data_IF_117607870052
#
_entry.id   IF_117607870052
#
_cell.length_a   1.000
_cell.length_b   1.000
_cell.length_c   1.000
_cell.angle_alpha   90.00
_cell.angle_beta   90.00
_cell.angle_gamma   90.00
#
_symmetry.space_group_name_H-M   'P 1'
#
loop_
_entity.id
_entity.type
_entity.pdbx_description
1 polymer ?
#
# COMPACT_ATOMS: atom_id res chain seq x y z
N UNK A 1 -32.71 5.05 -15.14
CA UNK A 1 -32.14 4.70 -15.98
C UNK A 1 -30.81 3.05 -15.16
N UNK A 2 -31.36 2.10 -15.26
CA UNK A 2 -30.80 1.21 -14.68
C UNK A 2 -29.15 0.66 -15.48
N UNK A 3 -27.94 0.88 -15.27
CA UNK A 3 -26.69 0.66 -15.67
C UNK A 3 -26.89 -1.08 -15.62
N UNK A 4 -26.17 -1.98 -16.17
CA UNK A 4 -25.68 -2.86 -15.78
C UNK A 4 -25.22 -3.26 -14.73
N UNK A 5 -25.43 -4.08 -13.88
CA UNK A 5 -25.20 -4.35 -12.25
C UNK A 5 -24.47 -5.72 -13.20
N UNK A 6 -22.82 -5.61 -12.81
CA UNK A 6 -21.93 -6.93 -13.48
C UNK A 6 -22.21 -7.32 -12.07
N UNK A 7 -23.13 -8.43 -11.64
CA UNK A 7 -23.83 -9.30 -10.79
C UNK A 7 -22.20 -10.16 -10.34
N UNK A 8 -21.91 -9.77 -8.67
CA UNK A 8 -20.74 -10.14 -8.26
C UNK A 8 -20.26 -11.46 -8.44
N UNK A 9 -19.30 -11.73 -9.45
CA UNK A 9 -18.60 -13.11 -8.87
C UNK A 9 -17.89 -13.17 -8.23
N UNK A 10 -18.70 -13.95 -7.19
CA UNK A 10 -18.54 -14.92 -6.03
C UNK A 10 -17.45 -15.74 -6.24
N UNK A 11 -16.21 -15.58 -6.18
CA UNK A 11 -14.91 -16.11 -6.41
C UNK A 11 -14.87 -17.01 -5.48
N UNK A 12 -14.77 -18.89 -5.67
CA UNK A 12 -15.26 -19.78 -5.38
C UNK A 12 -14.34 -19.46 -3.93
N UNK A 13 -14.85 -20.41 -2.96
CA UNK A 13 -14.03 -20.73 -1.88
C UNK A 13 -13.07 -21.04 -1.94
N UNK A 14 -11.88 -21.05 -1.55
CA UNK A 14 -10.60 -21.21 -1.44
C UNK A 14 -10.72 -22.31 0.00
N UNK A 15 -10.08 -23.43 0.25
CA UNK A 15 -9.72 -24.37 0.80
C UNK A 15 -8.64 -23.88 1.90
N UNK A 16 -9.22 -23.90 2.98
CA UNK A 16 -8.01 -23.05 4.06
C UNK A 16 -6.53 -24.04 4.10
N UNK A 17 -6.64 -25.26 3.73
CA UNK A 17 -5.64 -26.66 3.93
C UNK A 17 -4.24 -26.57 3.04
N UNK A 18 -4.12 -26.06 2.27
CA UNK A 18 -3.02 -26.09 1.14
C UNK A 18 -2.36 -24.58 1.41
N UNK A 19 -1.25 -24.63 1.63
CA UNK A 19 -0.05 -23.69 1.65
C UNK A 19 0.24 -23.13 0.21
N UNK A 20 -0.73 -23.16 -0.56
CA UNK A 20 -0.55 -22.41 -1.80
C UNK A 20 -0.62 -21.08 -1.67
N UNK A 21 0.54 -19.73 -1.46
CA UNK A 21 0.33 -18.69 -2.30
C UNK A 21 -0.01 -18.34 -3.62
N UNK A 22 -1.64 -18.55 -3.83
CA UNK A 22 -1.87 -17.99 -5.00
C UNK A 22 -1.18 -16.73 -5.76
N UNK A 23 0.14 -16.99 -6.31
CA UNK A 23 0.96 -15.68 -6.74
C UNK A 23 -0.20 -14.90 -7.99
N UNK A 24 -0.40 -13.50 -8.24
CA UNK A 24 -1.12 -13.28 -9.45
C UNK A 24 -0.21 -12.55 -10.19
N UNK A 25 1.39 -12.59 -10.13
CA UNK A 25 2.64 -12.37 -10.85
C UNK A 25 3.35 -13.25 -10.83
N UNK A 26 4.70 -12.77 -12.37
CA UNK A 26 5.86 -13.73 -11.86
C UNK A 26 6.12 -13.82 -11.17
N UNK A 27 7.76 -14.55 -11.11
CA UNK A 27 8.10 -14.99 -9.85
C UNK A 27 9.52 -13.71 -9.90
N UNK A 28 9.77 -12.70 -11.08
CA UNK A 28 10.85 -12.17 -10.88
C UNK A 28 10.37 -10.98 -10.85
N UNK A 29 8.68 -10.55 -11.47
CA UNK A 29 8.25 -9.52 -11.07
C UNK A 29 7.71 -9.01 -9.43
N UNK A 30 7.33 -9.87 -8.96
CA UNK A 30 6.99 -9.92 -7.66
C UNK A 30 8.23 -9.67 -6.67
N UNK A 31 9.33 -10.05 -7.18
CA UNK A 31 10.63 -9.73 -6.36
C UNK A 31 11.35 -8.51 -6.83
N UNK A 32 10.99 -8.09 -7.53
CA UNK A 32 11.40 -6.50 -7.93
C UNK A 32 10.65 -5.64 -7.18
N UNK A 33 9.15 -6.09 -7.13
CA UNK A 33 7.92 -5.06 -6.29
C UNK A 33 8.43 -5.03 -5.07
N UNK A 34 8.78 -6.53 -3.93
CA UNK A 34 8.76 -6.03 -3.13
C UNK A 34 10.17 -5.18 -2.74
N UNK A 35 11.44 -4.84 -3.57
CA UNK A 35 12.56 -4.16 -3.28
C UNK A 35 12.13 -3.01 -3.52
N UNK A 36 10.81 -2.33 -4.28
CA UNK A 36 10.49 -1.14 -4.76
C UNK A 36 9.87 -0.81 -3.57
N UNK A 37 8.42 -1.61 -2.97
CA UNK A 37 7.88 -1.17 -2.03
C UNK A 37 8.66 -1.36 -0.48
N UNK A 38 9.71 -1.83 -0.67
CA UNK A 38 10.65 -1.56 0.90
C UNK A 38 11.94 -1.14 0.54
N UNK A 39 12.08 0.33 -0.08
CA UNK A 39 13.38 0.93 -0.16
C UNK A 39 14.55 0.38 0.96
N UNK A 40 15.64 0.59 0.47
CA UNK A 40 16.47 0.30 1.50
C UNK A 40 16.85 0.92 2.31
N UNK A 41 16.75 0.54 4.00
CA UNK A 41 16.75 1.29 4.96
C UNK A 41 15.27 2.05 5.73
N UNK A 42 14.49 1.35 5.12
CA UNK A 42 12.80 1.77 5.52
C UNK A 42 13.20 1.48 7.28
N UNK A 43 12.91 2.18 8.52
CA UNK A 43 12.89 2.09 9.52
C UNK A 43 11.09 2.28 10.21
N UNK A 44 11.05 0.66 11.07
CA UNK A 44 9.89 1.00 12.05
C UNK A 44 10.54 1.62 13.22
N UNK A 45 9.35 2.73 13.42
CA UNK A 45 9.53 3.90 13.79
C UNK A 45 8.93 3.68 15.08
N UNK A 46 8.18 2.89 15.53
CA UNK A 46 7.80 2.28 16.78
C UNK A 46 8.61 1.47 17.59
N UNK A 47 9.13 0.76 16.72
CA UNK A 47 10.62 -0.07 17.23
C UNK A 47 12.12 0.96 17.69
N UNK A 48 11.68 1.98 17.65
CA UNK A 48 12.42 2.93 18.22
C UNK A 48 12.61 3.34 19.49
N UNK A 49 13.64 3.41 20.84
CA UNK A 49 13.74 3.97 22.12
C UNK A 49 13.22 5.72 21.81
N UNK A 50 12.20 5.79 22.34
CA UNK A 50 11.29 7.38 22.78
C UNK A 50 12.31 8.27 22.33
N UNK A 51 13.08 8.73 22.84
CA UNK A 51 14.10 9.42 22.47
C UNK A 51 14.73 9.75 21.35
N UNK A 52 14.84 8.15 20.78
CA UNK A 52 15.32 8.74 19.28
C UNK A 52 14.16 8.72 18.66
N UNK A 53 13.28 7.98 18.79
CA UNK A 53 12.23 8.68 17.60
C UNK A 53 11.77 9.94 18.14
N UNK A 54 11.63 10.55 18.94
CA UNK A 54 11.99 12.18 19.57
C UNK A 54 12.77 12.96 18.82
N UNK A 55 14.73 12.46 18.94
CA UNK A 55 15.48 12.89 18.40
C UNK A 55 14.92 13.23 16.61
N UNK A 56 14.33 12.15 16.11
CA UNK A 56 14.14 12.12 14.38
C UNK A 56 12.98 13.15 14.00
N UNK A 57 11.94 13.17 15.23
CA UNK A 57 11.21 13.85 15.10
C UNK A 57 11.57 15.29 14.61
N UNK A 58 12.24 15.84 15.78
CA UNK A 58 12.42 17.20 16.49
C UNK A 58 13.59 17.77 15.03
N UNK A 59 14.18 16.49 14.28
CA UNK A 59 14.90 17.01 12.91
C UNK A 59 14.48 16.91 11.49
N UNK A 60 12.50 16.82 11.67
CA UNK A 60 12.09 16.49 10.10
C UNK A 60 12.30 15.37 9.46
N UNK A 61 13.33 14.07 10.18
CA UNK A 61 13.51 12.88 9.88
C UNK A 61 12.50 11.79 10.07
N UNK A 62 11.54 11.73 10.13
CA UNK A 62 10.53 11.05 10.69
C UNK A 62 10.17 10.32 9.40
N UNK A 63 10.16 8.61 8.95
CA UNK A 63 9.89 8.52 8.10
C UNK A 63 10.85 8.41 6.71
N UNK A 64 11.91 9.01 7.27
CA UNK A 64 12.84 8.98 6.00
C UNK A 64 13.71 7.70 6.27
N UNK A 65 14.28 7.24 4.95
CA UNK A 65 14.95 6.21 4.83
C UNK A 65 16.54 6.65 5.01
N UNK A 66 16.95 5.38 5.40
CA UNK A 66 18.74 5.51 5.74
C UNK A 66 19.42 4.73 5.12
N UNK A 67 20.58 4.49 4.68
CA UNK A 67 20.90 3.23 3.83
C UNK A 67 21.74 2.42 4.81
N UNK A 68 21.68 1.30 4.77
CA UNK A 68 21.71 0.35 5.78
C UNK A 68 23.31 0.96 6.02
N UNK A 69 23.39 0.71 7.50
CA UNK A 69 24.53 1.48 8.70
C UNK A 69 25.55 -0.03 8.27
N UNK A 70 26.46 0.06 6.78
CA UNK A 70 27.65 -0.60 6.73
C UNK A 70 28.99 0.54 7.29
N UNK A 71 29.74 -0.84 7.76
CA UNK A 71 31.18 0.49 8.02
C UNK A 71 31.78 0.85 6.76
N UNK A 72 31.32 0.87 5.79
CA UNK A 72 31.37 1.12 4.44
C UNK A 72 30.60 2.44 4.10
N UNK A 73 29.57 2.57 4.56
CA UNK A 73 28.80 3.67 4.09
C UNK A 73 28.37 5.10 5.29
N UNK A 74 29.29 5.71 5.74
CA UNK A 74 29.37 6.52 7.29
C UNK A 74 28.64 7.94 5.92
N UNK A 75 29.54 8.16 5.17
CA UNK A 75 28.95 9.24 4.15
C UNK A 75 27.27 9.83 4.00
N UNK A 76 25.89 8.42 3.62
CA UNK A 76 25.09 9.00 3.51
C UNK A 76 23.89 8.56 4.72
N UNK A 77 24.87 7.92 6.25
CA UNK A 77 24.33 8.30 7.05
C UNK A 77 24.63 9.44 7.97
N UNK A 78 23.98 10.09 8.63
CA UNK A 78 24.32 11.48 9.06
C UNK A 78 24.54 10.42 10.64
N UNK A 79 26.73 9.90 10.19
CA UNK A 79 26.75 9.15 11.32
C UNK A 79 27.13 9.88 12.45
N UNK A 80 27.42 11.57 12.27
CA UNK A 80 27.66 12.56 13.42
C UNK A 80 26.64 12.60 14.56
N UNK A 81 25.19 12.15 13.30
CA UNK A 81 24.22 12.66 14.58
C UNK A 81 23.53 11.69 15.57
N UNK A 82 24.25 10.38 15.27
CA UNK A 82 23.46 9.25 16.37
C UNK A 82 24.68 8.65 16.97
N UNK A 83 24.92 8.68 17.82
CA UNK A 83 25.59 7.87 18.82
C UNK A 83 25.77 6.19 18.59
N UNK A 84 26.91 5.79 19.29
CA UNK A 84 27.10 4.29 18.93
C UNK A 84 25.71 3.50 19.63
N UNK A 85 24.71 3.44 20.45
CA UNK A 85 23.64 2.99 20.79
C UNK A 85 22.47 3.04 20.17
N UNK A 86 22.37 4.28 19.46
CA UNK A 86 21.10 4.90 18.50
C UNK A 86 21.02 4.33 17.47
N UNK A 87 22.64 4.28 16.74
CA UNK A 87 23.15 3.69 15.40
C UNK A 87 22.53 2.16 15.89
N UNK A 88 22.65 1.41 16.87
CA UNK A 88 22.64 -0.14 17.23
C UNK A 88 20.91 -0.31 17.13
N UNK A 89 20.20 0.72 17.70
CA UNK A 89 18.75 1.05 17.87
C UNK A 89 18.23 0.25 16.15
N UNK A 90 18.82 1.43 15.33
CA UNK A 90 18.37 2.01 14.32
C UNK A 90 18.56 0.75 13.16
N UNK A 91 19.63 -0.19 13.48
CA UNK A 91 20.31 -1.14 12.61
C UNK A 91 18.79 -2.09 13.17
N UNK A 92 18.67 -2.44 14.55
CA UNK A 92 17.17 -3.37 14.80
C UNK A 92 16.07 -3.05 14.72
N UNK A 93 15.89 -1.67 13.88
CA UNK A 93 14.70 -1.05 13.94
C UNK A 93 14.86 -1.07 12.28
N UNK A 94 15.49 -1.41 11.48
CA UNK A 94 16.14 -1.70 10.00
C UNK A 94 14.58 -2.85 9.26
N UNK A 95 13.56 -2.58 9.01
CA UNK A 95 13.21 -3.61 8.03
C UNK A 95 13.91 -4.13 6.98
N UNK A 96 14.30 -5.16 6.98
CA UNK A 96 14.84 -6.19 6.27
C UNK A 96 14.47 -7.31 5.93
N UNK A 97 13.78 -7.74 4.55
CA UNK A 97 13.47 -8.84 4.57
C UNK A 97 14.60 -9.84 3.89
N UNK A 98 14.75 -11.70 4.23
CA UNK A 98 15.80 -12.26 3.59
C UNK A 98 15.75 -12.24 1.76
N UNK A 99 17.14 -12.17 1.58
CA UNK A 99 17.14 -12.24 0.24
C UNK A 99 18.07 -13.78 -0.39
N UNK A 100 18.80 -14.59 0.51
CA UNK A 100 18.99 -15.34 0.22
C UNK A 100 18.96 -16.44 1.83
N UNK A 101 18.89 -17.62 1.28
CA UNK A 101 18.76 -18.73 2.42
C UNK A 101 20.08 -18.55 3.49
N UNK A 102 21.14 -18.55 3.44
CA UNK A 102 21.81 -17.62 4.72
C UNK A 102 21.59 -17.20 5.26
N UNK A 103 21.13 -16.16 5.26
CA UNK A 103 20.15 -15.10 5.38
C UNK A 103 19.73 -14.96 7.21
N UNK A 104 18.52 -17.01 6.75
CA UNK A 104 18.03 -17.32 8.06
C UNK A 104 18.43 -17.60 9.46
N UNK A 105 19.91 -18.33 9.10
CA UNK A 105 20.78 -18.91 10.33
C UNK A 105 20.79 -18.07 10.98
N UNK A 106 20.57 -16.34 11.40
CA UNK A 106 20.46 -15.57 12.10
C UNK A 106 19.09 -15.67 13.23
N UNK A 107 18.06 -16.27 12.76
CA UNK A 107 16.70 -16.42 13.54
C UNK A 107 17.21 -17.63 14.14
N UNK A 108 15.60 -17.50 15.03
CA UNK A 108 15.25 -18.63 16.30
C UNK A 108 14.96 -19.63 15.83
N UNK A 109 13.97 -19.68 14.42
CA UNK A 109 13.31 -20.45 13.86
C UNK A 109 14.08 -20.53 12.51
N UNK A 110 15.01 -20.82 12.15
CA UNK A 110 15.89 -21.06 11.29
C UNK A 110 15.47 -22.13 10.61
N UNK A 111 15.57 -22.93 11.23
CA UNK A 111 15.37 -24.69 10.30
C UNK A 111 13.66 -24.90 9.85
N UNK A 112 12.72 -24.44 10.18
CA UNK A 112 11.31 -24.15 10.07
C UNK A 112 11.63 -23.34 8.25
N UNK A 113 12.27 -21.72 8.62
CA UNK A 113 12.28 -20.85 7.58
C UNK A 113 12.94 -21.71 6.60
N UNK A 114 14.04 -21.88 6.67
CA UNK A 114 14.65 -22.78 5.55
C UNK A 114 14.13 -23.80 4.82
N UNK A 115 13.71 -24.38 5.43
CA UNK A 115 12.61 -25.55 5.03
C UNK A 115 11.45 -25.19 4.00
N UNK A 116 10.63 -23.54 4.46
CA UNK A 116 9.92 -23.05 3.70
C UNK A 116 10.48 -22.30 2.16
N UNK A 117 12.05 -21.63 2.57
CA UNK A 117 12.74 -21.18 1.30
C UNK A 117 13.01 -22.45 0.66
N UNK A 118 13.24 -23.51 0.85
CA UNK A 118 14.23 -24.37 0.20
C UNK A 118 12.45 -25.09 -0.59
N UNK A 119 11.30 -25.30 0.22
CA UNK A 119 10.27 -26.08 -0.41
C UNK A 119 9.48 -25.31 -1.64
N UNK A 120 10.36 -23.67 -1.58
CA UNK A 120 9.90 -22.67 -3.06
C UNK A 120 10.95 -22.81 -3.61
N UNK A 121 12.13 -23.00 -3.62
CA UNK A 121 13.48 -22.82 -4.47
C UNK A 121 13.97 -24.10 -4.58
N UNK A 122 13.99 -25.15 -3.46
CA UNK A 122 14.75 -26.21 -3.82
C UNK A 122 16.19 -25.88 -3.17
N UNK A 123 17.44 -26.64 -3.56
CA UNK A 123 18.63 -26.65 -3.80
C UNK A 123 19.32 -25.82 -4.72
N UNK A 124 18.62 -24.29 -5.40
CA UNK A 124 18.68 -23.23 -5.47
C UNK A 124 19.40 -22.47 -5.02
N UNK A 125 20.83 -21.73 -5.36
CA UNK A 125 21.38 -20.83 -4.53
C UNK A 125 20.64 -18.86 -5.22
N UNK A 126 19.50 -18.93 -4.90
CA UNK A 126 18.49 -18.10 -5.51
C UNK A 126 18.61 -17.16 -4.40
N UNK A 127 19.06 -16.05 -5.11
CA UNK A 127 19.66 -14.61 -4.35
C UNK A 127 19.26 -13.39 -5.02
N UNK A 128 17.74 -12.83 -4.30
CA UNK A 128 17.18 -11.93 -4.92
C UNK A 128 16.65 -10.72 -3.51
N UNK A 129 16.71 -9.57 -3.83
CA UNK A 129 15.78 -8.53 -2.66
C UNK A 129 14.45 -8.40 -2.42
N UNK A 130 13.96 -9.47 -3.24
CA UNK A 130 12.09 -9.53 -2.95
C UNK A 130 11.92 -11.23 -2.52
N UNK A 131 12.99 -11.92 -3.03
CA UNK A 131 12.81 -13.73 -3.02
C UNK A 131 11.63 -13.99 -1.35
N UNK A 132 11.34 -13.43 -0.55
CA UNK A 132 10.78 -13.33 0.66
C UNK A 132 9.42 -13.38 -0.03
N UNK A 133 9.28 -12.57 -0.62
CA UNK A 133 8.01 -12.43 -0.81
C UNK A 133 6.93 -13.53 -1.95
N UNK A 134 7.94 -14.57 -2.55
CA UNK A 134 7.55 -15.57 -3.12
C UNK A 134 7.47 -17.10 -2.05
N UNK A 135 8.44 -16.87 -1.00
CA UNK A 135 8.01 -17.82 0.09
C UNK A 135 7.02 -17.65 1.42
N UNK A 136 6.57 -16.28 1.95
CA UNK A 136 6.12 -15.80 2.79
C UNK A 136 4.70 -14.70 2.66
N UNK A 137 3.63 -14.93 3.10
CA UNK A 137 2.47 -14.18 2.49
C UNK A 137 3.01 -12.88 3.27
N UNK A 138 3.54 -12.21 4.15
CA UNK A 138 3.62 -10.92 4.60
C UNK A 138 4.31 -9.96 3.67
N UNK A 139 5.35 -10.54 2.98
CA UNK A 139 6.41 -9.65 1.89
C UNK A 139 5.15 -9.98 0.70
N UNK A 140 4.63 -10.58 0.54
CA UNK A 140 3.71 -10.58 -0.64
C UNK A 140 2.61 -9.50 -0.30
N UNK A 141 2.15 -9.51 0.74
CA UNK A 141 0.93 -8.30 1.15
C UNK A 141 1.40 -7.13 0.74
N UNK A 142 2.14 -7.23 1.36
CA UNK A 142 2.96 -5.68 1.12
C UNK A 142 3.63 -5.24 -0.67
N UNK A 143 3.90 -6.87 -1.71
CA UNK A 143 3.68 -6.44 -2.59
C UNK A 143 2.14 -6.01 -2.91
N UNK A 144 1.47 -6.52 -2.81
CA UNK A 144 -0.16 -5.89 -3.19
C UNK A 144 -0.48 -4.72 -2.79
N UNK A 145 -0.25 -4.36 -1.50
CA UNK A 145 -0.17 -2.86 -1.41
C UNK A 145 0.46 -1.60 -2.04
N UNK A 146 1.90 -2.22 -1.95
CA UNK A 146 2.28 -1.16 -3.05
C UNK A 146 1.91 -0.79 -4.75
N UNK A 147 1.23 -2.32 -5.39
CA UNK A 147 0.55 -2.02 -6.57
C UNK A 147 -0.76 -1.50 -6.70
N UNK A 148 -1.19 -1.54 -5.24
CA UNK A 148 -2.44 -0.60 -5.15
C UNK A 148 -1.80 0.70 -5.23
N UNK A 149 -1.01 1.61 -4.25
CA UNK A 149 -0.47 2.39 -4.20
C UNK A 149 0.29 3.04 -5.66
N UNK A 150 0.82 2.34 -6.22
CA UNK A 150 1.29 2.64 -7.55
C UNK A 150 0.09 3.06 -8.35
N UNK A 151 -1.02 2.06 -8.63
CA UNK A 151 -2.10 2.11 -9.35
C UNK A 151 -2.69 3.27 -9.00
N UNK A 152 -2.77 3.82 -7.91
CA UNK A 152 -3.95 5.05 -7.31
C UNK A 152 -2.85 6.22 -8.10
N UNK A 153 -1.91 6.06 -7.80
CA UNK A 153 -0.57 7.04 -8.67
C UNK A 153 -0.86 7.56 -9.57
N UNK A 154 -0.93 6.58 -10.48
CA UNK A 154 -0.56 6.47 -11.83
C UNK A 154 -2.38 7.03 -12.45
N UNK A 155 -3.58 6.84 -11.89
CA UNK A 155 -4.99 7.73 -12.04
C UNK A 155 -4.43 8.78 -13.20
N UNK A 156 -5.59 9.31 -13.56
CA UNK A 156 -5.63 10.59 -14.05
C UNK A 156 -5.52 11.97 -12.83
N UNK A 157 -6.40 11.39 -12.08
CA UNK A 157 -7.36 12.25 -10.80
C UNK A 157 -6.28 12.49 -10.20
N UNK A 158 -5.38 11.54 -9.68
CA UNK A 158 -4.27 11.68 -9.06
C UNK A 158 -3.18 13.05 -9.39
N UNK A 159 -3.14 13.40 -10.57
CA UNK A 159 -2.36 14.52 -11.06
C UNK A 159 -3.11 15.69 -11.36
N UNK A 160 -3.83 15.92 -10.82
CA UNK A 160 -4.74 17.22 -10.69
C UNK A 160 -5.00 17.68 -8.96
N UNK A 161 -5.40 19.08 -9.38
CA UNK A 161 -5.98 19.55 -7.68
C UNK A 161 -7.36 18.71 -6.96
N UNK A 162 -8.22 18.11 -7.79
CA UNK A 162 -9.33 18.20 -7.08
C UNK A 162 -9.27 17.35 -5.97
N UNK A 163 -8.33 16.41 -6.10
CA UNK A 163 -8.16 15.28 -4.61
C UNK A 163 -7.76 16.31 -3.48
N UNK A 164 -7.15 17.38 -3.61
CA UNK A 164 -7.08 18.51 -2.79
C UNK A 164 -8.14 18.93 -2.40
N UNK A 165 -8.74 19.63 -3.02
CA UNK A 165 -9.56 20.51 -3.25
C UNK A 165 -10.88 19.88 -2.43
N UNK A 166 -10.73 18.79 -2.66
CA UNK A 166 -11.97 17.51 -1.92
C UNK A 166 -12.03 17.22 -0.86
N UNK A 167 -10.24 17.39 -0.08
CA UNK A 167 -9.56 16.50 0.73
C UNK A 167 -9.41 14.91 0.89
N UNK A 168 -9.82 14.55 -0.72
CA UNK A 168 -10.27 13.28 -0.85
C UNK A 168 -8.67 12.51 -0.79
N UNK A 169 -7.07 13.80 -0.87
CA UNK A 169 -6.06 12.82 -1.26
C UNK A 169 -5.67 12.04 0.13
N UNK A 170 -5.07 11.14 0.12
CA UNK A 170 -4.51 10.26 1.04
C UNK A 170 -3.17 10.41 0.90
N UNK A 171 -2.24 10.31 2.20
CA UNK A 171 -1.05 10.26 2.21
C UNK A 171 -0.42 8.56 1.79
N UNK A 172 -0.20 8.26 0.57
CA UNK A 172 0.11 6.56 0.31
C UNK A 172 1.30 6.29 1.01
N UNK A 173 2.42 7.48 1.08
CA UNK A 173 3.48 6.68 1.63
C UNK A 173 3.34 6.78 3.08
N UNK A 174 2.68 7.27 3.86
CA UNK A 174 2.40 7.12 5.08
C UNK A 174 1.99 5.39 5.45
N UNK A 175 0.88 5.09 4.61
CA UNK A 175 -0.06 4.21 4.51
C UNK A 175 0.68 3.03 4.46
N UNK A 176 1.81 3.29 2.99
CA UNK A 176 2.54 1.89 2.39
C UNK A 176 3.46 1.72 3.91
N UNK A 177 4.16 2.68 4.46
CA UNK A 177 5.09 2.92 5.23
C UNK A 177 4.72 1.76 6.69
N UNK A 178 3.57 2.32 6.70
CA UNK A 178 2.57 1.45 7.91
C UNK A 178 2.58 -0.28 7.50
N UNK A 179 1.91 -0.31 6.65
CA UNK A 179 1.59 -1.77 5.87
C UNK A 179 2.84 -2.33 5.89
N UNK A 180 3.80 -2.00 5.55
CA UNK A 180 5.46 -2.76 5.06
C UNK A 180 5.88 -3.12 6.61
N UNK A 181 5.50 -1.95 8.08
CA UNK A 181 6.15 -2.40 8.97
C UNK A 181 5.37 -3.15 9.50
N UNK A 182 4.05 -3.29 9.72
CA UNK A 182 3.29 -4.46 9.84
C UNK A 182 3.43 -5.58 9.86
N UNK A 183 3.41 -5.61 8.60
CA UNK A 183 3.92 -7.21 7.88
C UNK A 183 5.20 -7.65 8.42
N UNK A 184 6.18 -6.55 8.40
CA UNK A 184 7.29 -6.88 9.05
C UNK A 184 7.60 -7.33 10.50
N UNK A 185 6.98 -6.92 10.99
CA UNK A 185 6.61 -7.12 12.36
C UNK A 185 5.98 -9.01 12.83
N UNK A 186 4.42 -8.94 12.05
CA UNK A 186 4.56 -10.25 11.54
C UNK A 186 4.62 -11.25 11.32
N UNK A 187 5.74 -10.95 10.67
CA UNK A 187 7.16 -11.95 9.63
C UNK A 187 7.51 -12.23 11.10
N UNK A 188 8.60 -11.12 11.53
CA UNK A 188 9.76 -11.14 12.66
C UNK A 188 8.81 -12.31 13.71
N UNK A 189 7.62 -12.11 14.13
CA UNK A 189 7.11 -12.74 15.01
C UNK A 189 7.38 -14.68 14.50
N UNK A 190 7.09 -14.57 13.17
CA UNK A 190 7.13 -16.06 13.07
C UNK A 190 8.58 -16.02 13.09
N UNK A 191 9.51 -15.62 12.71
CA UNK A 191 10.86 -15.86 12.79
C UNK A 191 11.68 -16.09 14.07
N UNK A 192 11.13 -15.07 15.22
CA UNK A 192 11.78 -15.19 16.42
C UNK A 192 10.95 -16.52 17.43
N UNK A 193 9.99 -16.86 16.79
CA UNK A 193 9.48 -17.97 17.90
C UNK A 193 9.37 -19.62 17.69
N UNK A 194 10.02 -19.99 18.09
CA UNK A 194 9.99 -21.86 17.67
C UNK A 194 9.00 -22.64 18.38
N UNK A 195 7.44 -21.81 18.68
CA UNK A 195 6.91 -22.32 18.47
C UNK A 195 5.86 -22.88 17.21
N UNK A 196 6.37 -23.92 16.59
CA UNK A 196 5.84 -24.47 15.16
C UNK A 196 4.12 -24.07 15.27
N UNK A 197 3.45 -23.46 14.78
CA UNK A 197 2.32 -23.86 13.64
C UNK A 197 0.85 -22.93 14.81
N UNK A 198 0.28 -22.15 14.10
CA UNK A 198 -1.10 -22.09 13.93
C UNK A 198 -1.59 -20.63 14.52
N UNK A 199 -1.45 -19.89 15.28
CA UNK A 199 -1.32 -18.56 15.47
C UNK A 199 -0.54 -17.76 15.42
N UNK A 200 -0.60 -16.95 14.05
CA UNK A 200 -0.60 -15.90 13.93
C UNK A 200 -1.27 -14.59 14.70
N UNK A 201 -0.86 -13.92 15.33
CA UNK A 201 -1.91 -12.42 15.83
C UNK A 201 -3.42 -12.74 15.14
N UNK A 202 -4.49 -13.10 15.07
CA UNK A 202 -5.55 -13.16 13.61
C UNK A 202 -5.82 -12.02 14.01
N UNK A 203 -5.97 -11.08 14.92
CA UNK A 203 -6.04 -9.46 14.39
C UNK A 203 -5.18 -9.22 14.30
N UNK A 204 -3.90 -9.62 14.15
CA UNK A 204 -2.44 -8.46 13.93
C UNK A 204 -2.64 -8.77 12.26
N UNK A 205 -2.98 -9.86 11.26
CA UNK A 205 -3.47 -10.12 9.78
C UNK A 205 -4.31 -9.47 9.21
N UNK A 206 -5.42 -9.99 10.06
CA UNK A 206 -6.82 -8.78 9.95
C UNK A 206 -6.67 -8.00 9.45
N UNK A 207 -6.35 -6.82 10.34
CA UNK A 207 -6.02 -5.50 10.41
C UNK A 207 -5.10 -4.95 9.47
N UNK A 208 -3.65 -5.69 8.91
CA UNK A 208 -2.84 -5.53 7.95
C UNK A 208 -3.91 -5.76 6.60
N UNK A 209 -4.66 -7.10 6.25
CA UNK A 209 -5.51 -7.10 5.44
C UNK A 209 -6.43 -5.79 5.06
N UNK A 210 -7.34 -5.68 6.03
CA UNK A 210 -7.98 -4.22 6.60
C UNK A 210 -7.54 -3.02 5.48
N UNK A 211 -6.26 -3.22 6.15
CA UNK A 211 -5.36 -1.58 5.59
C UNK A 211 -4.88 -2.09 4.20
N UNK A 212 -4.81 -2.92 3.54
CA UNK A 212 -4.67 -3.49 2.38
C UNK A 212 -5.88 -2.94 1.43
N UNK A 213 -6.70 -3.62 1.64
CA UNK A 213 -8.42 -3.56 1.28
C UNK A 213 -8.89 -2.12 0.94
N UNK A 214 -8.52 -1.30 1.91
CA UNK A 214 -8.73 0.27 2.09
C UNK A 214 -7.78 1.19 0.30
N UNK A 215 -6.52 0.62 0.78
CA UNK A 215 -5.38 0.90 0.08
C UNK A 215 -6.26 0.50 -1.93
N UNK A 216 -6.49 -0.78 -1.79
CA UNK A 216 -7.22 -1.23 -2.94
C UNK A 216 -7.96 -0.71 -3.69
N UNK A 217 -9.25 -0.68 -2.50
CA UNK A 217 -10.42 0.19 -2.81
C UNK A 217 -10.60 1.66 -3.22
N UNK A 218 -9.65 2.38 -2.33
CA UNK A 218 -9.36 3.89 -3.55
C UNK A 218 -8.25 3.60 -3.93
N UNK A 219 -7.63 2.83 -4.44
CA UNK A 219 -6.83 3.15 -5.87
C UNK A 219 -7.71 2.48 -7.11
N UNK A 220 -9.20 1.09 -6.66
CA UNK A 220 -10.21 1.02 -8.17
C UNK A 220 -10.99 2.41 -7.97
N UNK A 221 -11.47 2.99 -6.69
CA UNK A 221 -12.31 4.30 -7.30
C UNK A 221 -11.33 5.12 -8.26
N UNK A 222 -10.31 5.56 -7.86
CA UNK A 222 -9.80 6.39 -8.59
C UNK A 222 -9.59 6.45 -9.64
N UNK A 223 -8.81 4.81 -10.12
CA UNK A 223 -8.65 4.57 -11.64
C UNK A 223 -10.10 4.21 -12.71
N UNK A 224 -10.97 3.41 -11.70
CA UNK A 224 -12.21 3.16 -12.00
C UNK A 224 -13.17 4.34 -12.45
N UNK A 225 -13.98 4.74 -11.63
CA UNK A 225 -15.12 5.59 -12.09
C UNK A 225 -14.79 7.44 -12.19
N UNK A 226 -13.96 7.94 -10.99
CA UNK A 226 -13.05 8.78 -11.02
C UNK A 226 -12.52 9.25 -12.13
N UNK A 227 -11.70 8.31 -12.64
CA UNK A 227 -11.01 8.67 -13.76
C UNK A 227 -11.87 8.96 -15.34
N UNK A 228 -13.00 7.96 -15.47
CA UNK A 228 -13.68 8.48 -16.30
C UNK A 228 -14.26 9.62 -16.45
N UNK A 229 -14.58 10.19 -15.23
CA UNK A 229 -15.53 11.25 -14.84
C UNK A 229 -14.49 12.78 -15.29
N UNK A 230 -13.73 12.48 -14.83
CA UNK A 230 -12.22 13.39 -15.48
C UNK A 230 -11.99 13.25 -17.07
N UNK A 231 -12.08 11.94 -17.62
CA UNK A 231 -12.32 11.95 -19.12
C UNK A 231 -13.09 12.48 -19.96
N UNK A 232 -14.40 12.69 -19.02
CA UNK A 232 -15.31 12.76 -19.79
C UNK A 232 -15.52 14.25 -19.28
N UNK A 233 -14.60 15.07 -18.54
CA UNK A 233 -14.97 16.73 -18.74
C UNK A 233 -13.78 16.92 -19.89
N UNK A 234 -12.59 15.84 -19.88
CA UNK A 234 -12.05 16.70 -21.04
C UNK A 234 -12.64 16.68 -22.34
N UNK A 235 -13.40 15.29 -22.74
CA UNK A 235 -13.94 15.43 -23.82
C UNK A 235 -15.22 16.52 -23.90
N UNK A 236 -15.60 17.24 -22.96
CA UNK A 236 -17.01 17.86 -22.84
C UNK A 236 -16.42 19.29 -23.25
N UNK A 237 -14.85 19.22 -22.98
CA UNK A 237 -14.06 21.17 -23.26
C UNK A 237 -13.32 20.73 -24.47
N UNK A 238 -13.55 19.88 -25.16
CA UNK A 238 -12.45 19.39 -26.17
C UNK A 238 -13.65 20.49 -27.53
N UNK A 239 -12.84 21.12 -28.37
CA UNK A 239 -13.50 21.51 -29.76
C UNK A 239 -13.91 20.49 -30.89
N UNK A 240 -14.44 19.67 -30.57
CA UNK A 240 -15.23 18.51 -31.56
C UNK A 240 -16.60 19.16 -32.07
N UNK A 241 -17.36 17.90 -32.50
CA UNK A 241 -18.77 18.29 -33.00
C UNK A 241 -19.57 17.39 -32.00
N UNK A 242 -21.25 18.03 -31.53
CA UNK A 242 -21.70 17.66 -30.68
C UNK A 242 -22.29 16.45 -30.58
N UNK A 243 -22.40 16.12 -32.04
CA UNK A 243 -22.69 14.66 -32.26
C UNK A 243 -21.88 13.29 -31.96
N UNK A 244 -20.53 13.93 -31.51
CA UNK A 244 -19.50 12.61 -30.75
C UNK A 244 -19.43 12.57 -29.60
N UNK A 245 -19.50 13.86 -28.77
CA UNK A 245 -19.69 13.87 -27.47
C UNK A 245 -21.30 13.26 -27.07
N UNK A 246 -22.33 13.31 -28.25
CA UNK A 246 -23.55 12.71 -27.92
C UNK A 246 -23.49 11.06 -27.93
N UNK A 247 -22.94 10.49 -28.92
CA UNK A 247 -22.16 9.10 -29.28
C UNK A 247 -21.18 8.31 -27.93
N UNK A 248 -20.98 9.33 -27.48
CA UNK A 248 -19.26 8.89 -26.13
C UNK A 248 -20.11 8.59 -24.88
N UNK A 249 -21.17 9.87 -24.83
CA UNK A 249 -22.15 9.88 -23.73
C UNK A 249 -23.64 9.00 -23.89
N UNK A 250 -23.92 8.28 -24.83
CA UNK A 250 -24.62 7.49 -25.05
C UNK A 250 -26.15 8.38 -24.99
N UNK A 251 -26.29 9.69 -25.54
CA UNK A 251 -27.07 10.55 -25.49
C UNK A 251 -27.54 10.16 -26.47
N UNK A 252 -29.60 10.61 -27.27
CA UNK A 252 -29.98 10.55 -28.42
C UNK A 252 -29.21 11.43 -29.23
N UNK A 253 -28.53 11.06 -30.71
CA UNK A 253 -28.48 11.48 -31.70
C UNK A 253 -29.60 12.61 -31.87
N UNK A 254 -29.16 14.17 -32.35
CA UNK A 254 -30.76 15.13 -32.83
C UNK A 254 -31.61 15.89 -31.67
N UNK A 255 -31.05 15.96 -30.48
CA UNK A 255 -32.10 16.77 -29.65
C UNK A 255 -31.47 18.41 -29.52
N UNK A 256 -31.06 18.73 -30.73
CA UNK A 256 -30.42 20.20 -30.73
C UNK A 256 -29.43 20.35 -29.70
N UNK A 257 -29.15 21.62 -29.71
CA UNK A 257 -27.78 22.14 -29.47
C UNK A 257 -27.19 21.47 -27.89
N UNK A 258 -26.19 20.82 -28.04
CA UNK A 258 -26.13 20.42 -26.27
C UNK A 258 -25.55 21.08 -25.40
N UNK A 259 -26.17 21.58 -24.24
CA UNK A 259 -25.66 22.21 -23.51
C UNK A 259 -24.43 21.46 -22.85
N UNK A 260 -23.29 21.25 -23.12
CA UNK A 260 -22.28 21.19 -22.28
C UNK A 260 -21.22 21.30 -21.22
N UNK A 261 -22.08 22.92 -20.69
CA UNK A 261 -22.06 23.49 -19.31
C UNK A 261 -22.72 22.54 -18.22
N UNK A 262 -23.96 22.70 -18.64
CA UNK A 262 -24.63 21.92 -17.82
C UNK A 262 -24.35 20.63 -17.48
N UNK A 263 -23.96 19.80 -18.75
CA UNK A 263 -23.28 18.63 -18.53
C UNK A 263 -21.89 18.67 -17.55
N UNK A 264 -20.91 19.21 -17.77
CA UNK A 264 -19.76 19.27 -16.72
C UNK A 264 -20.02 19.87 -15.86
N UNK A 265 -21.06 20.43 -15.40
CA UNK A 265 -21.27 20.47 -14.12
C UNK A 265 -22.06 19.48 -13.51
N UNK A 266 -22.60 18.82 -13.84
CA UNK A 266 -23.45 17.30 -13.18
C UNK A 266 -21.96 15.84 -13.52
N UNK A 267 -21.40 16.28 -14.22
CA UNK A 267 -19.96 15.49 -14.07
C UNK A 267 -19.17 15.60 -12.94
N UNK A 268 -18.72 17.02 -12.91
CA UNK A 268 -18.48 17.56 -11.55
C UNK A 268 -19.08 17.37 -10.32
N UNK A 269 -20.41 17.54 -10.09
CA UNK A 269 -20.99 17.14 -8.49
C UNK A 269 -20.89 15.77 -8.53
N UNK A 270 -20.84 15.11 -9.64
CA UNK A 270 -21.05 13.40 -9.48
C UNK A 270 -19.42 12.98 -8.71
N UNK A 271 -18.50 14.32 -9.84
CA UNK A 271 -17.04 13.36 -9.10
C UNK A 271 -16.64 14.04 -7.90
N UNK A 272 -17.45 15.31 -7.29
CA UNK A 272 -17.24 15.83 -5.70
C UNK A 272 -17.94 14.79 -4.81
N UNK A 273 -18.98 14.06 -5.18
CA UNK A 273 -20.17 13.49 -4.19
C UNK A 273 -19.06 12.29 -4.27
N UNK A 274 -18.95 11.49 -5.49
CA UNK A 274 -17.58 10.18 -5.35
C UNK A 274 -16.60 10.49 -4.54
N UNK A 275 -15.55 11.68 -4.33
CA UNK A 275 -14.99 11.61 -3.25
C UNK A 275 -15.03 12.00 -2.20
N UNK A 276 -16.11 12.66 -1.83
CA UNK A 276 -17.19 12.88 -0.53
C UNK A 276 -16.98 11.61 0.07
N UNK A 277 -17.53 10.48 -0.48
CA UNK A 277 -18.02 9.17 -0.29
C UNK A 277 -16.36 8.64 -0.10
N UNK A 278 -15.44 8.80 -0.53
CA UNK A 278 -14.54 8.14 -0.74
C UNK A 278 -13.40 8.38 0.77
N UNK A 279 -13.61 9.91 0.93
CA UNK A 279 -12.88 10.27 2.44
C UNK A 279 -13.74 10.01 3.28
N UNK A 280 -15.14 9.82 3.56
CA UNK A 280 -15.85 8.99 4.94
C UNK A 280 -15.19 7.55 4.72
N UNK A 281 -15.50 6.94 3.91
CA UNK A 281 -14.77 5.65 3.68
C UNK A 281 -13.35 5.21 4.47
N UNK A 282 -12.55 6.08 3.77
CA UNK A 282 -11.08 6.17 4.67
C UNK A 282 -10.87 6.27 6.10
N UNK A 283 -11.28 7.47 6.67
CA UNK A 283 -12.00 7.84 7.98
C UNK A 283 -12.37 7.10 8.74
N UNK A 284 -13.08 6.32 8.14
CA UNK A 284 -13.66 5.17 9.08
C UNK A 284 -12.91 3.99 9.34
N UNK A 285 -12.25 3.99 8.45
CA UNK A 285 -10.77 2.53 8.24
C UNK A 285 -9.58 2.54 8.91
N UNK A 286 -9.38 4.30 9.76
CA UNK A 286 -8.62 4.48 9.90
C UNK A 286 -8.86 4.94 11.39
N UNK A 287 -10.25 4.93 12.17
CA UNK A 287 -10.17 4.59 13.23
C UNK A 287 -10.14 5.85 13.88
N UNK A 288 -10.31 7.10 13.24
CA UNK A 288 -10.57 8.59 13.66
C UNK A 288 -11.91 8.28 15.10
N UNK A 289 -11.31 7.84 15.82
CA UNK A 289 -12.46 7.93 17.28
C UNK A 289 -12.58 9.84 17.34
N UNK A 290 -14.24 10.38 17.13
CA UNK A 290 -14.26 11.58 17.52
C UNK A 290 -13.50 12.30 18.85
N UNK A 291 -13.14 13.19 18.67
CA UNK A 291 -12.75 13.97 19.73
C UNK A 291 -13.81 13.86 20.98
N UNK A 292 -13.43 13.31 22.39
CA UNK A 292 -14.34 12.99 22.96
C UNK A 292 -14.29 14.51 23.63
N UNK A 293 -16.11 14.73 23.49
CA UNK A 293 -16.75 16.31 23.80
C UNK A 293 -16.01 16.06 25.44
N UNK A 294 -15.53 16.98 25.66
CA UNK A 294 -14.79 17.39 27.15
C UNK A 294 -16.60 17.58 27.58
N UNK A 295 -16.62 16.60 28.59
CA UNK A 295 -17.72 16.80 29.90
C UNK A 295 -17.22 17.89 30.72
N UNK A 296 -17.44 19.23 30.61
CA UNK A 296 -17.72 20.11 31.65
C UNK A 296 -18.16 19.51 32.93
N UNK A 297 -17.44 19.50 33.79
CA UNK A 297 -18.02 19.54 35.08
C UNK A 297 -17.34 20.86 36.20
#
# INVERSE_FOLDING_TARGET
MDWPNAAAAQDRRRNIADFDVDWPYRDHDAADFLSLATPPGTIDEDALPTQLAAKRRSRGRQHTTYPPIDWRHFTTHPGWCYTRSERRALRAATIAWPTAREDLASYANADILEAEWDARFGDSDYTHRGAAALVWREPNAVIAAYRSAESARHSRLWKTELLDACRARIDVDARLTRIVTAAHRLWRTHADTHLHVGATDPTGWADLLAAIDTLTEYARVLNGRADHLVAYREILRLDVEDRWIRLEFGLPPDTGVLDRRALDQEVEQELCDLLDRLTRTIQTADGDVPPKAEVSN
#
